data_IF_856643431087
#
_entry.id   IF_856643431087
#
_cell.length_a   1.000
_cell.length_b   1.000
_cell.length_c   1.000
_cell.angle_alpha   90.00
_cell.angle_beta   90.00
_cell.angle_gamma   90.00
#
_symmetry.space_group_name_H-M   'P 1'
#
loop_
_entity.id
_entity.type
_entity.pdbx_description
1 polymer ?
#
# COMPACT_ATOMS: atom_id res chain seq x y z
N UNK A 1 -16.58 -23.17 -11.28
CA UNK A 1 -17.30 -22.46 -10.31
C UNK A 1 -17.42 -21.17 -9.59
N UNK A 2 -17.99 -20.96 -10.04
CA UNK A 2 -18.19 -19.18 -9.52
C UNK A 2 -17.57 -19.24 -7.88
N UNK A 3 -16.64 -18.33 -7.77
CA UNK A 3 -16.38 -17.99 -6.47
C UNK A 3 -17.73 -17.42 -5.57
N UNK A 4 -18.41 -17.49 -4.36
CA UNK A 4 -18.97 -16.74 -3.90
C UNK A 4 -18.20 -16.04 -2.82
N UNK A 5 -18.91 -14.28 -3.20
CA UNK A 5 -18.11 -13.17 -2.75
C UNK A 5 -19.00 -12.66 -1.26
N UNK A 6 -18.60 -12.15 -0.53
CA UNK A 6 -19.52 -11.66 0.61
C UNK A 6 -19.11 -9.97 0.27
N UNK A 7 -20.47 -9.80 -0.05
CA UNK A 7 -21.12 -8.11 0.38
C UNK A 7 -21.59 -7.45 1.71
N UNK A 8 -20.91 -6.56 1.95
CA UNK A 8 -21.19 -5.95 2.80
C UNK A 8 -21.84 -4.43 2.09
N UNK A 9 -23.01 -3.76 2.52
CA UNK A 9 -23.92 -2.87 2.24
C UNK A 9 -23.14 -1.64 3.55
N UNK A 10 -22.09 -0.56 3.43
CA UNK A 10 -21.79 0.40 4.40
C UNK A 10 -22.41 1.73 3.83
N UNK A 11 -22.94 2.50 4.45
CA UNK A 11 -22.84 4.42 4.64
C UNK A 11 -21.99 4.41 5.17
N UNK A 12 -21.23 5.78 5.24
CA UNK A 12 -20.65 6.48 5.45
C UNK A 12 -20.67 8.29 5.37
N UNK A 13 -21.79 8.72 6.71
CA UNK A 13 -22.27 10.17 6.29
C UNK A 13 -21.76 10.67 7.42
N UNK A 14 -20.42 10.84 7.91
CA UNK A 14 -20.20 11.85 9.15
C UNK A 14 -20.61 13.14 8.55
N UNK A 15 -21.06 14.02 10.36
CA UNK A 15 -21.25 15.38 10.14
C UNK A 15 -20.41 16.01 9.94
N UNK A 16 -20.36 16.82 9.03
CA UNK A 16 -18.92 17.85 8.69
C UNK A 16 -18.66 19.08 9.93
N UNK A 17 -17.97 19.47 10.41
CA UNK A 17 -18.14 20.23 11.69
C UNK A 17 -17.99 22.04 10.63
N UNK A 18 -17.14 21.95 9.70
CA UNK A 18 -16.92 23.07 8.93
C UNK A 18 -16.45 22.85 7.61
N UNK A 19 -16.88 24.03 6.64
CA UNK A 19 -16.15 23.51 5.36
C UNK A 19 -14.98 23.64 5.19
N UNK A 20 -14.59 22.34 4.83
CA UNK A 20 -12.79 22.12 4.52
C UNK A 20 -12.03 23.54 3.45
N UNK A 21 -12.93 24.20 2.79
CA UNK A 21 -12.14 25.43 2.09
C UNK A 21 -12.06 26.75 2.37
N UNK A 22 -13.17 27.11 3.20
CA UNK A 22 -13.53 28.35 3.46
C UNK A 22 -14.18 28.45 5.15
N UNK A 23 -13.92 27.10 5.64
CA UNK A 23 -13.71 27.03 7.02
C UNK A 23 -15.60 27.70 7.57
N UNK A 24 -16.83 28.03 6.76
CA UNK A 24 -18.19 28.24 7.57
C UNK A 24 -18.33 26.82 7.96
N UNK A 25 -19.11 27.36 9.14
CA UNK A 25 -19.96 26.32 9.84
C UNK A 25 -20.82 25.98 9.27
N UNK A 26 -21.51 25.26 9.78
CA UNK A 26 -22.67 23.85 8.95
C UNK A 26 -24.29 24.41 8.95
N UNK A 27 -24.39 25.65 10.11
CA UNK A 27 -25.36 26.68 9.86
C UNK A 27 -24.76 27.83 10.11
N UNK A 28 -25.63 29.20 9.76
CA UNK A 28 -25.36 30.18 9.75
C UNK A 28 -26.02 30.94 10.99
N UNK A 29 -25.73 32.09 11.43
CA UNK A 29 -26.29 32.39 12.74
C UNK A 29 -28.33 32.50 12.70
N UNK A 30 -28.46 32.48 11.69
CA UNK A 30 -30.08 32.37 11.59
C UNK A 30 -30.66 30.87 11.51
N UNK A 31 -29.59 29.83 11.68
CA UNK A 31 -30.09 28.53 11.52
C UNK A 31 -30.14 27.87 10.14
N UNK A 32 -29.52 28.82 9.31
CA UNK A 32 -29.92 28.11 7.62
C UNK A 32 -28.65 27.82 7.62
N UNK A 33 -28.74 26.24 6.85
CA UNK A 33 -27.94 25.61 6.57
C UNK A 33 -26.63 25.64 5.38
N UNK A 34 -25.71 25.99 5.52
CA UNK A 34 -24.84 26.49 4.90
C UNK A 34 -23.77 25.02 4.01
N UNK A 35 -23.86 24.11 4.92
CA UNK A 35 -23.44 23.23 4.13
C UNK A 35 -24.14 21.72 4.19
N UNK A 36 -24.86 21.22 2.95
CA UNK A 36 -25.95 20.66 2.77
C UNK A 36 -24.90 19.22 2.23
N UNK A 37 -26.39 18.09 2.31
CA UNK A 37 -25.81 16.77 1.47
C UNK A 37 -26.36 16.79 0.15
N UNK A 38 -25.33 16.46 -0.93
CA UNK A 38 -25.52 16.25 -2.34
C UNK A 38 -25.55 15.06 -2.46
N UNK A 39 -26.02 14.15 -2.44
CA UNK A 39 -26.32 12.72 -3.15
C UNK A 39 -25.42 11.71 -2.23
N UNK A 40 -24.91 10.79 -2.34
CA UNK A 40 -24.05 9.85 -2.14
C UNK A 40 -23.12 8.99 -3.26
N UNK A 41 -21.63 8.64 -3.01
CA UNK A 41 -21.05 8.18 -4.15
C UNK A 41 -20.93 6.65 -3.37
N UNK A 42 -21.34 5.83 -4.13
CA UNK A 42 -20.94 4.20 -4.26
C UNK A 42 -19.39 3.77 -4.52
N UNK A 43 -18.85 3.36 -3.92
CA UNK A 43 -17.69 2.57 -4.18
C UNK A 43 -17.24 1.50 -3.22
N UNK A 44 -16.75 0.22 -4.21
CA UNK A 44 -16.54 -0.50 -3.85
C UNK A 44 -15.12 -0.90 -3.20
N UNK A 45 -15.16 -1.28 -1.78
CA UNK A 45 -13.76 -1.71 -1.14
C UNK A 45 -13.51 -3.22 -0.67
N UNK A 46 -12.03 -3.41 -1.35
CA UNK A 46 -11.91 -5.16 -1.13
C UNK A 46 -11.39 -4.99 0.06
N UNK A 47 -11.80 -6.05 1.04
CA UNK A 47 -10.87 -6.56 2.50
C UNK A 47 -10.71 -7.66 2.25
N UNK A 48 -9.61 -8.24 3.06
CA UNK A 48 -9.43 -9.73 3.76
C UNK A 48 -10.77 -10.48 3.40
N UNK A 49 -9.83 -11.94 3.27
CA UNK A 49 -11.32 -12.83 2.72
C UNK A 49 -11.90 -13.29 4.22
N UNK A 50 -13.24 -13.39 4.41
CA UNK A 50 -13.66 -14.02 5.71
C UNK A 50 -14.01 -15.48 5.34
N UNK A 51 -13.93 -16.32 6.29
CA UNK A 51 -14.02 -18.07 5.99
C UNK A 51 -13.86 -18.59 4.06
N UNK A 52 -12.36 -18.19 3.86
CA UNK A 52 -12.42 -18.02 2.65
C UNK A 52 -12.67 -17.47 1.29
N UNK A 53 -13.80 -16.73 1.83
CA UNK A 53 -14.87 -16.40 0.67
C UNK A 53 -13.83 -14.98 0.24
N UNK A 54 -14.00 -14.16 -0.62
CA UNK A 54 -13.48 -12.42 -0.57
C UNK A 54 -14.61 -11.84 -0.48
N UNK A 55 -14.14 -11.17 0.66
CA UNK A 55 -15.02 -9.90 0.65
C UNK A 55 -14.83 -8.70 0.71
N UNK A 56 -15.79 -8.07 0.06
CA UNK A 56 -16.25 -6.79 -0.71
C UNK A 56 -17.12 -6.01 0.05
N UNK A 57 -16.50 -4.42 0.33
CA UNK A 57 -17.94 -3.85 0.91
C UNK A 57 -18.18 -2.43 0.17
N UNK A 58 -19.59 -2.39 -0.45
CA UNK A 58 -20.08 -1.30 -1.22
C UNK A 58 -20.32 0.00 -0.20
N UNK A 59 -19.55 0.67 -0.66
CA UNK A 59 -19.65 1.57 1.01
C UNK A 59 -20.02 2.89 -0.25
N UNK A 60 -21.74 3.64 0.35
CA UNK A 60 -21.78 4.65 0.29
C UNK A 60 -21.75 6.06 0.73
N UNK A 61 -20.50 6.61 0.45
CA UNK A 61 -20.17 7.99 0.94
C UNK A 61 -20.72 9.18 0.92
N UNK A 62 -21.41 9.97 1.71
CA UNK A 62 -22.09 10.97 1.64
C UNK A 62 -21.31 12.45 0.85
N UNK A 63 -21.99 12.79 0.18
CA UNK A 63 -21.39 13.86 -0.85
C UNK A 63 -22.00 15.70 0.24
N UNK A 64 -21.52 16.26 0.14
CA UNK A 64 -21.43 17.80 0.70
C UNK A 64 -21.04 18.57 0.21
N UNK A 65 -21.75 19.89 0.16
CA UNK A 65 -21.75 21.35 -0.74
C UNK A 65 -22.00 22.06 0.42
N UNK A 66 -20.76 23.58 0.43
CA UNK A 66 -20.78 24.34 1.10
C UNK A 66 -21.66 25.74 -0.24
N UNK A 67 -22.93 25.80 0.04
CA UNK A 67 -22.94 27.21 -0.30
C UNK A 67 -22.53 28.43 -0.23
N UNK A 68 -21.98 28.25 0.99
CA UNK A 68 -20.60 29.90 0.60
C UNK A 68 -19.78 29.86 -0.40
N UNK A 69 -19.04 29.02 -0.38
CA UNK A 69 -17.72 28.87 -1.22
C UNK A 69 -18.38 27.93 -2.67
N UNK A 70 -19.38 27.13 -2.96
CA UNK A 70 -19.86 25.84 -3.83
C UNK A 70 -18.71 25.10 -3.82
N UNK A 71 -17.98 24.95 -2.65
CA UNK A 71 -17.17 23.59 -2.58
C UNK A 71 -17.70 22.36 -2.59
N UNK A 72 -17.62 21.29 -3.12
CA UNK A 72 -17.90 20.07 -3.26
C UNK A 72 -16.94 18.92 -2.39
N UNK A 73 -17.57 18.03 -1.68
CA UNK A 73 -16.35 17.12 -1.42
C UNK A 73 -16.96 15.16 -0.78
N UNK A 74 -16.49 14.78 -0.34
CA UNK A 74 -16.83 13.49 -0.02
C UNK A 74 -16.53 13.09 1.41
N UNK A 75 -17.27 12.17 1.74
CA UNK A 75 -16.77 11.82 2.79
C UNK A 75 -15.65 10.72 2.71
N UNK A 76 -14.60 10.72 3.83
CA UNK A 76 -13.53 10.39 3.44
C UNK A 76 -13.47 9.08 4.67
N UNK A 77 -12.80 8.04 4.30
CA UNK A 77 -13.01 6.72 5.75
C UNK A 77 -11.38 6.80 5.71
N UNK A 78 -11.15 6.46 7.21
CA UNK A 78 -10.05 5.92 7.55
C UNK A 78 -9.21 4.68 7.00
N UNK A 79 -10.11 3.49 6.98
CA UNK A 79 -10.19 2.35 6.69
C UNK A 79 -9.06 1.98 4.80
N UNK A 80 -9.43 3.24 4.47
CA UNK A 80 -9.27 3.28 2.90
C UNK A 80 -8.97 4.66 2.40
N UNK A 81 -7.82 4.36 1.66
CA UNK A 81 -6.81 5.70 1.21
C UNK A 81 -7.63 6.87 -0.01
N UNK A 82 -7.69 7.74 -0.26
CA UNK A 82 -8.63 8.50 -1.75
C UNK A 82 -8.15 7.60 -2.49
N UNK A 83 -8.91 7.27 -3.39
CA UNK A 83 -9.14 6.58 -5.04
C UNK A 83 -8.04 5.41 -4.53
N UNK A 84 -8.23 4.28 -3.78
CA UNK A 84 -8.20 3.56 -3.13
C UNK A 84 -9.26 2.91 -3.81
N UNK A 85 -9.05 0.90 -3.70
CA UNK A 85 -10.06 0.14 -3.70
C UNK A 85 -10.15 -0.92 -2.89
N UNK A 86 -8.62 -0.79 -1.70
CA UNK A 86 -8.45 -2.20 -1.32
C UNK A 86 -8.09 -1.29 0.25
N UNK A 87 -8.76 -2.16 1.24
CA UNK A 87 -8.36 -2.23 2.82
C UNK A 87 -6.98 -1.44 3.08
N UNK A 88 -7.11 -0.61 4.18
CA UNK A 88 -5.20 -0.47 4.93
C UNK A 88 -4.95 -1.40 5.57
N UNK A 89 -5.63 -2.27 6.03
CA UNK A 89 -5.10 -3.16 6.59
C UNK A 89 -4.86 -4.79 5.68
N UNK A 90 -5.44 -5.04 4.36
CA UNK A 90 -4.90 -5.72 3.44
C UNK A 90 -3.29 -5.06 2.88
N UNK A 91 -3.52 -4.01 2.92
CA UNK A 91 -1.36 -3.69 2.14
C UNK A 91 -0.80 -3.52 3.28
N UNK A 92 -1.33 -3.41 4.34
CA UNK A 92 -0.19 -3.85 6.00
C UNK A 92 0.12 -5.59 6.07
N UNK A 93 -0.86 -6.22 5.83
CA UNK A 93 -0.85 -7.78 5.31
C UNK A 93 -0.01 -8.37 4.20
N UNK A 94 0.01 -7.69 3.16
CA UNK A 94 0.49 -7.68 1.85
C UNK A 94 2.33 -7.48 2.00
N UNK A 95 2.16 -6.15 3.41
CA UNK A 95 3.89 -5.84 3.91
C UNK A 95 4.74 -6.40 4.58
N UNK A 96 3.68 -7.10 5.79
CA UNK A 96 3.98 -8.26 6.71
C UNK A 96 4.14 -9.44 5.83
N UNK A 97 3.39 -9.95 5.11
CA UNK A 97 3.90 -11.42 4.06
C UNK A 97 5.25 -10.97 3.02
N UNK A 98 5.32 -9.82 2.67
CA UNK A 98 6.69 -9.34 1.87
C UNK A 98 8.14 -9.54 2.93
N UNK A 99 8.02 -9.59 4.27
CA UNK A 99 8.86 -9.62 5.18
C UNK A 99 9.22 -11.65 5.11
N UNK A 100 8.22 -12.38 4.96
CA UNK A 100 8.38 -13.89 4.74
C UNK A 100 9.05 -14.25 4.23
N UNK A 101 9.26 -15.49 4.43
CA UNK A 101 9.78 -16.32 3.13
C UNK A 101 9.04 -17.25 1.96
N UNK A 102 8.06 -15.92 1.56
CA UNK A 102 7.18 -16.84 0.35
C UNK A 102 7.14 -16.19 -0.26
N UNK A 103 6.78 -16.49 -1.89
CA UNK A 103 6.69 -15.99 -3.25
C UNK A 103 5.16 -14.97 -3.75
N UNK A 104 6.01 -13.46 -3.99
CA UNK A 104 4.84 -12.82 -4.58
C UNK A 104 3.41 -13.60 -5.13
N UNK A 105 3.57 -14.81 -5.71
CA UNK A 105 3.07 -15.09 -6.50
C UNK A 105 1.43 -15.67 -4.77
N UNK A 106 1.85 -16.10 -4.34
CA UNK A 106 1.45 -16.69 -2.84
C UNK A 106 0.62 -15.48 -1.98
N UNK A 107 1.50 -14.32 -1.61
CA UNK A 107 0.89 -13.23 -1.47
C UNK A 107 -0.11 -12.81 -1.93
N UNK A 108 -0.03 -12.36 -3.49
CA UNK A 108 -1.48 -12.22 -3.89
C UNK A 108 -2.52 -13.33 -4.10
N UNK A 109 -1.98 -14.58 -3.93
CA UNK A 109 -3.41 -15.84 -3.55
C UNK A 109 -4.01 -15.38 -2.54
N UNK A 110 -3.18 -15.28 -1.48
CA UNK A 110 -3.01 -15.68 0.30
C UNK A 110 -4.27 -13.65 0.11
N UNK A 111 -3.77 -12.91 -0.22
CA UNK A 111 -4.87 -11.03 -0.23
C UNK A 111 -5.81 -11.44 -0.88
N UNK A 112 -5.71 -12.20 -2.00
CA UNK A 112 -7.22 -11.68 -3.19
C UNK A 112 -6.90 -10.38 -3.76
N UNK A 113 -5.10 -10.39 -4.02
CA UNK A 113 -5.27 -9.08 -4.87
C UNK A 113 -4.29 -9.42 -6.48
N UNK A 114 -4.45 -8.97 -6.84
CA UNK A 114 -3.35 -9.04 -8.44
C UNK A 114 -1.76 -9.36 -7.87
N UNK A 115 -0.94 -9.97 -8.49
CA UNK A 115 0.28 -9.91 -8.33
C UNK A 115 0.81 -8.68 -8.62
N UNK A 116 0.38 -7.56 -9.99
CA UNK A 116 0.84 -6.28 -9.73
C UNK A 116 0.63 -5.63 -8.59
N UNK A 117 -0.82 -5.46 -7.95
CA UNK A 117 -0.51 -5.26 -6.25
C UNK A 117 0.36 -5.68 -5.41
N UNK A 118 0.56 -5.89 -5.62
CA UNK A 118 1.99 -6.77 -4.53
C UNK A 118 2.67 -6.33 -4.97
N UNK A 119 3.61 -5.71 -6.51
CA UNK A 119 4.36 -5.27 -6.84
C UNK A 119 4.30 -3.87 -6.57
N UNK A 120 3.33 -3.25 -6.65
CA UNK A 120 2.65 -1.61 -6.30
C UNK A 120 3.17 -1.42 -5.61
N UNK A 121 2.55 -2.45 -3.84
CA UNK A 121 2.66 -2.45 -2.44
C UNK A 121 4.39 -2.14 -2.13
N UNK A 122 5.00 -3.37 -2.71
CA UNK A 122 6.43 -3.08 -2.19
C UNK A 122 7.00 -2.37 -2.75
N UNK A 123 6.83 -1.63 -3.66
CA UNK A 123 7.72 -0.24 -4.48
C UNK A 123 7.17 0.88 -3.24
N UNK A 124 6.31 1.27 -2.63
CA UNK A 124 5.66 1.78 -1.70
C UNK A 124 6.14 2.06 -0.40
N UNK A 125 6.28 0.75 -0.15
CA UNK A 125 6.60 0.15 1.04
C UNK A 125 8.34 0.67 1.14
N UNK A 126 9.00 0.25 -0.47
CA UNK A 126 10.74 0.59 -0.45
C UNK A 126 10.85 2.01 0.39
N UNK A 127 10.03 3.51 0.12
CA UNK A 127 10.40 4.80 0.18
C UNK A 127 10.68 4.68 1.96
N UNK A 128 10.04 3.71 3.18
CA UNK A 128 9.77 3.57 3.86
C UNK A 128 10.70 2.47 4.66
N UNK A 129 11.67 2.19 4.29
CA UNK A 129 12.80 1.26 4.66
C UNK A 129 14.10 2.12 4.92
N UNK A 130 14.85 1.76 6.00
CA UNK A 130 15.93 2.53 6.19
C UNK A 130 16.76 2.24 4.97
N UNK A 131 17.45 3.57 4.54
CA UNK A 131 18.60 2.85 3.52
C UNK A 131 19.76 2.56 4.49
N UNK A 132 20.24 1.43 4.14
CA UNK A 132 21.46 0.92 4.80
C UNK A 132 22.58 2.28 4.89
N UNK A 133 22.69 2.06 6.25
CA UNK A 133 23.93 3.00 6.45
C UNK A 133 25.82 2.55 5.99
N UNK A 134 26.32 3.24 5.72
CA UNK A 134 27.57 2.77 5.20
C UNK A 134 28.54 1.93 5.80
N UNK A 135 28.35 0.40 5.08
CA UNK A 135 28.95 -1.11 5.09
C UNK A 135 29.97 -0.94 6.14
N UNK A 136 29.63 -1.22 7.63
CA UNK A 136 30.76 -2.01 8.27
C UNK A 136 30.51 -3.65 7.56
N UNK A 137 32.30 -4.34 6.72
CA UNK A 137 31.91 -5.71 6.27
C UNK A 137 31.75 -6.42 7.71
N UNK A 138 31.66 -7.66 7.34
CA UNK A 138 31.39 -8.74 8.65
C UNK A 138 32.70 -8.96 8.76
N UNK A 139 33.17 -9.81 9.77
CA UNK A 139 34.08 -10.44 10.13
C UNK A 139 34.25 -11.66 8.66
N UNK A 140 33.18 -12.35 8.74
CA UNK A 140 33.05 -13.69 7.59
C UNK A 140 31.84 -12.76 6.55
N UNK A 141 32.09 -12.83 5.27
CA UNK A 141 31.76 -12.29 4.41
C UNK A 141 30.94 -13.66 3.62
N UNK A 142 29.96 -13.97 3.27
CA UNK A 142 29.62 -14.75 2.45
C UNK A 142 28.95 -14.19 1.01
N UNK A 143 29.38 -14.52 -0.17
CA UNK A 143 29.07 -14.12 -1.35
C UNK A 143 28.92 -15.70 -2.36
N UNK A 144 27.42 -14.77 -3.28
CA UNK A 144 26.98 -15.81 -4.14
C UNK A 144 26.70 -14.94 -5.54
N UNK A 145 26.06 -15.81 -6.18
CA UNK A 145 25.86 -14.94 -7.78
C UNK A 145 24.58 -15.86 -7.89
N UNK A 146 23.50 -15.40 -8.42
CA UNK A 146 22.20 -15.87 -8.89
C UNK A 146 21.31 -14.95 -9.66
N UNK A 147 20.96 -15.69 -10.50
CA UNK A 147 19.90 -15.21 -12.05
C UNK A 147 19.05 -14.28 -11.87
N UNK A 148 19.27 -13.12 -12.01
CA UNK A 148 18.00 -11.96 -12.21
C UNK A 148 17.23 -11.46 -13.05
N UNK A 149 16.30 -11.07 -12.62
CA UNK A 149 14.95 -10.75 -13.72
C UNK A 149 15.33 -9.81 -13.41
N UNK A 150 15.84 -8.44 -12.92
CA UNK A 150 16.18 -7.44 -12.70
C UNK A 150 17.04 -6.38 -13.05
N UNK A 151 18.04 -7.74 -13.42
CA UNK A 151 19.63 -6.66 -14.23
C UNK A 151 19.05 -7.04 -15.73
N UNK A 152 19.22 -5.89 -16.08
CA UNK A 152 19.35 -5.65 -17.29
C UNK A 152 20.29 -6.01 -18.45
N UNK A 153 21.70 -5.75 -17.93
CA UNK A 153 23.49 -6.30 -18.38
C UNK A 153 23.60 -7.62 -18.37
N UNK A 154 23.44 -7.69 -17.48
CA UNK A 154 24.17 -9.12 -16.83
C UNK A 154 23.50 -10.55 -16.54
N UNK A 155 22.27 -10.53 -16.48
CA UNK A 155 21.25 -11.33 -16.30
C UNK A 155 21.72 -11.95 -14.82
N UNK A 156 22.84 -11.66 -14.10
CA UNK A 156 23.26 -12.37 -12.84
C UNK A 156 23.19 -11.17 -11.63
N UNK A 157 22.72 -11.09 -10.34
CA UNK A 157 23.38 -10.71 -9.22
C UNK A 157 24.17 -11.03 -8.53
N UNK A 158 24.78 -10.65 -8.04
CA UNK A 158 25.53 -10.42 -6.94
C UNK A 158 25.01 -10.22 -5.38
N UNK A 159 24.88 -11.43 -4.19
CA UNK A 159 24.28 -11.34 -2.94
C UNK A 159 25.97 -11.27 -2.39
N UNK A 160 25.42 -10.67 -0.89
CA UNK A 160 27.01 -10.26 0.34
C UNK A 160 26.09 -10.63 1.62
N UNK A 161 26.38 -11.30 1.98
CA UNK A 161 25.80 -11.94 3.21
C UNK A 161 26.50 -12.19 4.44
N UNK A 162 26.41 -11.56 5.81
CA UNK A 162 27.23 -12.17 6.92
C UNK A 162 26.56 -13.70 7.36
N UNK A 163 28.19 -14.43 7.19
CA UNK A 163 28.55 -15.90 7.44
C UNK A 163 28.24 -16.11 8.91
N UNK A 164 28.19 -14.97 9.87
CA UNK A 164 27.81 -16.00 11.08
C UNK A 164 26.68 -15.47 11.88
N UNK A 165 25.73 -14.39 11.08
CA UNK A 165 24.71 -13.97 11.36
C UNK A 165 23.37 -14.42 10.68
N UNK A 166 23.86 -14.61 9.13
CA UNK A 166 22.87 -14.67 7.93
C UNK A 166 22.42 -13.90 7.68
N UNK A 167 22.74 -13.26 8.04
CA UNK A 167 22.03 -11.31 7.40
C UNK A 167 22.45 -11.07 6.06
N UNK A 168 21.84 -10.28 5.46
CA UNK A 168 21.82 -9.92 4.28
C UNK A 168 22.16 -8.84 4.26
N UNK A 169 23.41 -8.56 3.87
CA UNK A 169 24.26 -7.23 3.72
C UNK A 169 23.90 -6.43 2.37
N UNK A 170 23.60 -6.88 1.39
CA UNK A 170 23.50 -6.52 -0.01
C UNK A 170 23.36 -6.96 -0.72
N UNK A 171 22.52 -6.36 -2.43
CA UNK A 171 22.09 -7.20 -3.56
C UNK A 171 22.99 -6.17 -4.91
N UNK A 172 23.68 -6.61 -5.15
CA UNK A 172 24.74 -5.74 -6.64
C UNK A 172 23.82 -5.82 -7.64
N UNK A 173 23.47 -5.55 -8.61
CA UNK A 173 23.12 -5.55 -9.92
C UNK A 173 23.96 -6.53 -11.10
N UNK A 174 24.91 -6.31 -10.62
CA UNK A 174 26.16 -6.89 -11.41
C UNK A 174 27.37 -8.07 -10.37
N UNK A 175 28.18 -8.90 -10.84
CA UNK A 175 28.97 -9.55 -10.40
C UNK A 175 30.65 -9.22 -11.31
N UNK A 176 30.34 -8.21 -12.31
CA UNK A 176 31.67 -7.53 -13.09
C UNK A 176 32.69 -6.58 -11.68
N UNK A 177 33.68 -7.09 -11.91
CA UNK A 177 34.85 -6.80 -11.60
C UNK A 177 34.95 -5.56 -11.20
N UNK A 178 34.91 -4.89 -12.40
CA UNK A 178 34.77 -3.23 -11.67
C UNK A 178 34.01 -2.37 -10.94
N UNK A 179 32.90 -3.53 -11.34
CA UNK A 179 31.73 -2.75 -10.36
C UNK A 179 32.37 -3.05 -8.44
N UNK A 180 31.98 -4.40 -8.26
CA UNK A 180 32.60 -5.49 -7.18
C UNK A 180 33.58 -4.57 -6.61
N UNK A 181 34.73 -3.87 -7.41
CA UNK A 181 35.99 -3.27 -6.59
C UNK A 181 35.57 -1.50 -6.27
N UNK A 182 34.95 -1.40 -7.22
CA UNK A 182 34.41 -0.07 -6.83
C UNK A 182 33.45 -0.13 -5.12
N UNK A 183 32.71 -0.79 -5.35
CA UNK A 183 32.36 -1.23 -3.96
C UNK A 183 32.86 -1.70 -2.73
N UNK A 184 33.37 -2.63 -2.83
CA UNK A 184 34.19 -2.87 -1.98
C UNK A 184 35.43 -1.76 -1.14
N UNK A 185 36.08 -1.31 -1.87
CA UNK A 185 37.07 -0.15 -2.11
C UNK A 185 36.81 1.20 -1.86
#
# INVERSE_FOLDING_TARGET
QKKKTLVVDAVLSPTPRACRSCGSTVVDGNGKAIIVKNGKKETIVRFEQYNHMPLVMRLKKQRYTCKNCRTHWTAQSYFVQPRHSIANHVRYKIASLLTEKVSLSFIAKSCQVSLTTVIRTLKEFKSYLPKQSKKILPRVLMVDEFRSHASIEDKMSFICADGETGKLIDVLPTRKLPRLTSYFL
#
